data_IF_955357729643
#
_entry.id   IF_955357729643
#
_cell.length_a   1.000
_cell.length_b   1.000
_cell.length_c   1.000
_cell.angle_alpha   90.00
_cell.angle_beta   90.00
_cell.angle_gamma   90.00
#
_symmetry.space_group_name_H-M   'P 1'
#
loop_
_entity.id
_entity.type
_entity.pdbx_description
1 polymer ?
#
# COMPACT_ATOMS: atom_id res chain seq x y z
N UNK A 1 -11.39 27.24 0.93
CA UNK A 1 -10.15 26.25 1.82
C UNK A 1 -10.28 25.17 0.89
N UNK A 2 -9.67 24.81 -0.49
CA UNK A 2 -10.36 23.88 -1.00
C UNK A 2 -9.59 22.36 -0.44
N UNK A 3 -10.57 21.66 -0.04
CA UNK A 3 -11.08 20.36 0.91
C UNK A 3 -10.57 19.13 -0.08
N UNK A 4 -10.49 19.33 -1.86
CA UNK A 4 -9.84 18.47 -2.70
C UNK A 4 -8.11 18.15 -2.56
N UNK A 5 -7.14 18.36 -2.15
CA UNK A 5 -6.03 18.45 -2.45
C UNK A 5 -5.51 17.83 -1.07
N UNK A 6 -6.59 17.36 0.17
CA UNK A 6 -6.25 16.84 1.54
C UNK A 6 -6.72 15.31 1.12
N UNK A 7 -7.75 14.54 0.57
CA UNK A 7 -8.06 13.40 0.40
C UNK A 7 -7.24 12.61 -0.03
N UNK A 8 -6.33 13.04 -1.19
CA UNK A 8 -5.51 11.87 -1.59
C UNK A 8 -4.42 11.30 -0.23
N UNK A 9 -4.00 11.91 0.47
CA UNK A 9 -3.04 12.31 1.63
C UNK A 9 -3.82 11.60 2.82
N UNK A 10 -5.07 11.71 2.94
CA UNK A 10 -6.39 10.85 3.94
C UNK A 10 -6.16 9.35 3.77
N UNK A 11 -6.53 9.08 2.60
CA UNK A 11 -6.65 7.62 1.82
C UNK A 11 -4.91 6.88 1.79
N UNK A 12 -3.78 7.16 1.30
CA UNK A 12 -2.55 7.00 1.72
C UNK A 12 -2.31 6.66 3.07
N UNK A 13 -2.32 7.49 4.08
CA UNK A 13 -2.22 7.15 5.36
C UNK A 13 -2.65 6.47 5.94
N UNK A 14 -4.62 6.10 5.78
CA UNK A 14 -5.20 5.33 6.16
C UNK A 14 -4.82 3.64 5.44
N UNK A 15 -4.07 3.95 4.08
CA UNK A 15 -3.62 2.28 3.57
C UNK A 15 -2.10 2.30 4.73
N UNK A 16 -1.26 2.84 5.10
CA UNK A 16 -0.64 2.75 5.72
C UNK A 16 -0.91 2.23 7.15
N UNK A 17 -1.63 2.69 7.59
CA UNK A 17 -2.36 2.78 8.89
C UNK A 17 -3.16 1.03 9.01
N UNK A 18 -3.92 0.62 8.25
CA UNK A 18 -4.40 -0.03 7.77
C UNK A 18 -3.53 -1.48 8.07
N UNK A 19 -2.26 -1.27 6.69
CA UNK A 19 -1.89 -2.48 6.16
C UNK A 19 -1.53 -3.08 7.70
N UNK A 20 -0.35 -2.58 8.68
CA UNK A 20 0.28 -3.28 9.75
C UNK A 20 -0.88 -3.80 10.23
N UNK A 21 -1.84 -3.19 10.88
CA UNK A 21 -2.95 -3.68 11.92
C UNK A 21 -4.09 -5.07 11.42
N UNK A 22 -3.79 -5.26 9.95
CA UNK A 22 -4.59 -6.63 9.47
C UNK A 22 -3.71 -7.53 9.18
N UNK A 23 -2.57 -7.93 9.99
CA UNK A 23 -1.78 -8.95 9.56
C UNK A 23 -0.66 -8.82 9.25
N UNK A 24 -0.07 -7.55 8.44
CA UNK A 24 0.58 -6.82 7.62
C UNK A 24 0.19 -7.00 5.95
N UNK A 25 -1.13 -7.07 6.54
CA UNK A 25 -1.69 -6.97 4.66
C UNK A 25 -1.46 -8.50 4.16
N UNK A 26 -1.39 -9.75 4.99
CA UNK A 26 -1.29 -11.03 4.54
C UNK A 26 -2.15 -11.81 4.04
N UNK A 27 -3.27 -11.36 5.04
CA UNK A 27 -4.59 -12.33 4.82
C UNK A 27 -5.53 -11.81 3.43
N UNK A 28 -6.29 -12.91 2.80
CA UNK A 28 -7.59 -12.54 1.81
C UNK A 28 -7.85 -11.58 1.53
N UNK A 29 -8.60 -10.88 2.63
CA UNK A 29 -9.57 -10.21 3.42
C UNK A 29 -8.62 -8.81 3.34
N UNK A 30 -7.64 -9.13 4.42
CA UNK A 30 -6.92 -7.68 3.86
C UNK A 30 -6.51 -7.44 2.70
N UNK A 31 -5.80 -8.27 1.73
CA UNK A 31 -5.72 -7.57 0.26
C UNK A 31 -7.09 -7.31 -0.50
N UNK A 32 -7.72 -7.95 -0.11
CA UNK A 32 -9.09 -7.86 -0.81
C UNK A 32 -9.64 -5.93 -0.82
N UNK A 33 -9.83 -5.76 0.68
CA UNK A 33 -9.73 -4.19 0.92
C UNK A 33 -8.93 -3.37 0.40
N UNK A 34 -7.36 -3.52 0.73
CA UNK A 34 -6.33 -2.69 0.52
C UNK A 34 -6.56 -2.60 -1.32
N UNK A 35 -6.95 -3.57 -2.08
CA UNK A 35 -7.12 -3.75 -3.74
C UNK A 35 -8.31 -2.84 -4.04
N UNK A 36 -9.34 -2.93 -3.22
CA UNK A 36 -10.52 -1.73 -3.21
C UNK A 36 -10.82 -0.85 -3.07
N UNK A 37 -9.36 -0.08 -1.96
CA UNK A 37 -9.17 0.98 -1.63
C UNK A 37 -8.57 1.49 -2.77
N UNK A 38 -7.27 1.11 -3.45
CA UNK A 38 -6.60 1.62 -4.34
C UNK A 38 -7.49 1.77 -5.75
N UNK A 39 -8.13 0.59 -5.91
CA UNK A 39 -9.36 0.99 -6.92
C UNK A 39 -10.54 2.36 -7.18
N UNK A 40 -10.67 2.52 -5.83
CA UNK A 40 -11.45 3.45 -5.60
C UNK A 40 -10.65 5.14 -5.34
N UNK A 41 -9.97 5.24 -5.24
CA UNK A 41 -8.27 6.46 -5.51
C UNK A 41 -8.34 6.56 -6.59
N UNK A 42 -8.08 5.32 -7.29
CA UNK A 42 -7.77 5.44 -8.93
C UNK A 42 -9.04 6.04 -9.82
N UNK A 43 -10.35 5.42 -9.23
CA UNK A 43 -11.43 5.79 -9.71
C UNK A 43 -11.56 6.97 -9.62
N UNK A 44 -11.54 8.11 -8.40
CA UNK A 44 -11.59 8.87 -8.24
C UNK A 44 -10.61 10.07 -8.93
N UNK A 45 -9.35 10.03 -9.46
CA UNK A 45 -8.39 10.56 -9.64
C UNK A 45 -8.80 10.45 -11.32
N UNK A 46 -9.40 9.47 -11.63
CA UNK A 46 -10.08 9.25 -13.38
C UNK A 46 -11.38 10.49 -13.81
N UNK A 47 -11.80 9.90 -12.63
CA UNK A 47 -13.18 10.76 -12.51
C UNK A 47 -12.39 12.20 -12.48
N UNK A 48 -11.79 12.94 -11.37
CA UNK A 48 -11.07 14.31 -11.24
C UNK A 48 -10.27 14.66 -12.92
N UNK A 49 -9.62 13.76 -13.39
CA UNK A 49 -8.65 14.15 -14.75
C UNK A 49 -9.89 14.42 -15.63
N UNK A 50 -11.12 13.57 -15.99
CA UNK A 50 -11.69 13.50 -16.65
C UNK A 50 -12.27 15.23 -16.97
N UNK A 51 -13.10 15.31 -15.27
CA UNK A 51 -14.00 17.10 -15.39
C UNK A 51 -12.96 17.86 -15.81
N UNK A 52 -11.82 17.90 -15.39
CA UNK A 52 -10.53 18.79 -15.73
C UNK A 52 -9.60 18.73 -16.93
N UNK A 53 -10.13 17.95 -17.68
CA UNK A 53 -9.66 17.51 -19.66
C UNK A 53 -8.40 17.30 -18.82
N UNK A 54 -7.65 17.29 -18.39
CA UNK A 54 -5.98 16.63 -18.18
C UNK A 54 -5.80 16.15 -17.14
N UNK A 55 -4.63 14.62 -17.98
CA UNK A 55 -4.31 13.73 -16.97
C UNK A 55 -2.80 14.21 -16.76
N UNK A 56 -2.24 14.32 -15.67
CA UNK A 56 -0.93 14.74 -15.50
C UNK A 56 -0.53 13.62 -15.05
N UNK A 57 0.11 12.94 -15.56
CA UNK A 57 0.75 11.32 -14.89
C UNK A 57 2.10 11.32 -14.84
N UNK A 58 3.20 11.31 -13.82
CA UNK A 58 4.65 11.76 -14.00
C UNK A 58 5.42 10.97 -14.40
N UNK A 59 5.55 10.98 -15.43
CA UNK A 59 6.28 9.61 -16.17
C UNK A 59 8.22 9.95 -15.88
N UNK A 60 8.43 9.06 -14.97
CA UNK A 60 9.71 8.77 -14.14
C UNK A 60 10.19 7.44 -15.09
N UNK A 61 11.54 7.91 -15.20
CA UNK A 61 12.78 6.50 -15.90
C UNK A 61 12.45 5.42 -14.70
N UNK A 62 11.78 4.89 -13.66
CA UNK A 62 11.11 3.89 -12.80
C UNK A 62 9.93 3.48 -13.11
N UNK A 63 9.29 5.20 -13.35
CA UNK A 63 7.63 4.31 -13.54
C UNK A 63 7.37 3.53 -15.54
N UNK A 64 8.41 3.37 -15.95
CA UNK A 64 8.99 2.85 -17.00
C UNK A 64 9.91 1.21 -17.12
N UNK A 65 10.17 1.02 -16.04
CA UNK A 65 10.83 -0.07 -15.35
C UNK A 65 9.58 -0.90 -14.64
N UNK A 66 8.57 -0.41 -13.72
CA UNK A 66 7.41 -0.77 -13.26
C UNK A 66 6.14 -1.47 -14.03
N UNK A 67 6.27 -0.48 -15.32
CA UNK A 67 5.02 -0.92 -16.48
C UNK A 67 5.73 -2.42 -16.76
N UNK A 68 7.26 -2.05 -17.42
CA UNK A 68 8.02 -3.20 -17.90
C UNK A 68 7.82 -4.49 -17.02
N UNK A 69 7.84 -4.11 -15.71
CA UNK A 69 7.71 -5.15 -14.76
C UNK A 69 6.03 -6.14 -14.81
N UNK A 70 5.29 -5.15 -15.10
CA UNK A 70 3.50 -5.81 -14.86
C UNK A 70 3.36 -6.11 -16.85
N UNK A 71 4.63 -5.72 -17.85
CA UNK A 71 4.44 -6.48 -18.96
C UNK A 71 4.48 -7.93 -18.67
N UNK A 72 5.80 -8.03 -17.95
CA UNK A 72 6.53 -9.30 -17.51
C UNK A 72 5.47 -10.17 -16.99
N UNK A 73 5.42 -9.57 -15.68
CA UNK A 73 4.37 -10.42 -15.33
C UNK A 73 2.98 -10.46 -16.04
N UNK A 74 2.06 -10.29 -16.51
CA UNK A 74 1.14 -10.80 -17.90
C UNK A 74 1.64 -11.43 -18.63
N UNK A 75 2.65 -11.91 -19.29
CA UNK A 75 3.38 -12.69 -19.94
C UNK A 75 3.00 -13.90 -19.43
N UNK A 76 4.13 -14.26 -17.88
CA UNK A 76 4.40 -15.25 -17.16
C UNK A 76 2.81 -15.60 -16.95
N UNK A 77 2.29 -15.17 -16.40
CA UNK A 77 0.46 -15.49 -15.96
C UNK A 77 0.00 -15.79 -17.55
N UNK A 78 0.10 -15.50 -18.24
CA UNK A 78 -0.66 -16.17 -19.75
C UNK A 78 0.06 -17.59 -20.12
N UNK A 79 0.83 -18.03 -19.83
CA UNK A 79 1.97 -19.09 -20.28
C UNK A 79 2.20 -19.94 -18.96
N UNK A 80 1.11 -19.74 -17.71
CA UNK A 80 1.36 -20.02 -16.33
C UNK A 80 0.86 -21.62 -16.38
N UNK A 81 1.33 -22.68 -15.70
CA UNK A 81 0.81 -24.00 -15.53
C UNK A 81 -0.77 -23.98 -14.67
N UNK A 82 0.06 -22.84 -13.75
CA UNK A 82 -1.10 -22.50 -12.60
C UNK A 82 -2.07 -21.37 -12.29
N UNK A 83 -2.89 -21.45 -13.75
CA UNK A 83 -3.52 -20.01 -14.22
C UNK A 83 -4.57 -18.96 -13.18
N UNK A 84 -5.04 -19.63 -11.69
CA UNK A 84 -5.37 -18.87 -10.49
C UNK A 84 -4.65 -18.10 -9.46
N UNK A 85 -3.65 -19.28 -9.17
CA UNK A 85 -2.32 -18.03 -8.66
C UNK A 85 -1.68 -16.98 -9.09
N UNK A 86 -1.30 -17.57 -10.12
CA UNK A 86 -1.01 -16.25 -11.18
C UNK A 86 -1.44 -15.05 -11.38
N UNK A 87 -2.77 -15.51 -11.64
CA UNK A 87 -3.93 -14.35 -11.20
C UNK A 87 -3.98 -13.37 -10.35
N UNK A 88 -3.98 -14.28 -9.19
CA UNK A 88 -3.73 -13.34 -8.34
C UNK A 88 -2.23 -12.50 -7.73
N UNK A 89 -0.91 -13.08 -8.19
CA UNK A 89 -0.36 -12.44 -8.39
C UNK A 89 0.41 -11.41 -8.92
N UNK A 90 -0.55 -11.46 -10.73
CA UNK A 90 -0.37 -10.28 -10.81
C UNK A 90 -1.36 -9.58 -11.09
N UNK A 91 -2.45 -9.50 -10.30
CA UNK A 91 -3.11 -8.50 -9.94
C UNK A 91 -2.22 -7.60 -8.39
N UNK A 92 -2.10 -8.34 -7.65
CA UNK A 92 -1.02 -7.82 -6.26
C UNK A 92 0.21 -7.17 -7.25
N UNK A 93 0.93 -7.14 -8.41
CA UNK A 93 1.65 -6.27 -8.96
C UNK A 93 0.73 -4.96 -9.31
N UNK A 94 -0.11 -5.34 -10.35
CA UNK A 94 -0.83 -4.45 -10.86
C UNK A 94 -1.29 -3.34 -9.61
N UNK A 95 -2.08 -3.91 -8.49
CA UNK A 95 -2.20 -3.22 -7.19
C UNK A 95 -0.78 -2.42 -6.98
N UNK A 96 0.23 -3.02 -6.17
CA UNK A 96 1.47 -2.25 -6.29
C UNK A 96 2.08 -0.86 -6.86
N UNK A 97 1.79 -1.25 -8.20
CA UNK A 97 2.34 -0.14 -9.41
C UNK A 97 1.37 0.88 -9.52
N UNK A 98 0.09 0.77 -9.79
CA UNK A 98 -0.91 1.32 -9.21
C UNK A 98 -0.58 2.31 -8.06
N UNK A 99 -0.62 1.74 -7.24
CA UNK A 99 -0.71 2.67 -5.61
C UNK A 99 1.02 3.62 -6.02
N UNK A 100 1.93 3.11 -6.49
CA UNK A 100 3.34 3.48 -6.43
C UNK A 100 2.89 4.79 -7.38
N UNK A 101 2.09 4.73 -8.74
CA UNK A 101 2.10 5.78 -9.35
C UNK A 101 1.19 7.31 -8.74
N UNK A 102 -0.23 6.62 -8.15
CA UNK A 102 -0.87 7.08 -7.40
C UNK A 102 -0.03 8.21 -6.23
N UNK A 103 0.39 7.40 -5.41
CA UNK A 103 1.33 8.36 -4.67
C UNK A 103 2.73 8.96 -5.00
N UNK A 104 3.10 8.83 -6.44
CA UNK A 104 4.10 9.86 -6.62
C UNK A 104 3.51 10.84 -7.51
N UNK A 105 2.29 10.98 -7.97
CA UNK A 105 1.13 11.93 -8.50
C UNK A 105 0.54 12.92 -7.35
N UNK A 106 0.93 12.40 -5.95
CA UNK A 106 0.29 13.11 -4.92
C UNK A 106 1.44 13.22 -3.73
N UNK A 107 1.93 12.96 -3.86
CA UNK A 107 3.10 13.26 -3.20
C UNK A 107 4.08 13.72 -3.19
N UNK A 108 4.13 14.98 -3.77
CA UNK A 108 4.54 16.27 -4.84
C UNK A 108 5.61 17.48 -3.51
N UNK A 109 4.77 17.41 -2.30
CA UNK A 109 5.13 18.36 -1.34
C UNK A 109 6.23 17.93 -0.38
N UNK A 110 7.25 18.65 0.20
CA UNK A 110 7.58 17.85 1.30
C UNK A 110 6.49 17.72 3.05
N UNK A 111 5.50 18.59 3.17
CA UNK A 111 4.78 18.23 3.87
C UNK A 111 3.93 17.10 3.81
N UNK A 112 3.57 16.82 2.97
CA UNK A 112 2.93 15.44 2.45
C UNK A 112 3.90 14.19 2.85
N UNK A 113 5.52 14.45 2.40
CA UNK A 113 6.19 13.18 2.91
C UNK A 113 6.23 13.56 4.25
N UNK A 114 6.67 14.74 4.86
CA UNK A 114 6.80 14.58 6.27
C UNK A 114 5.47 13.95 7.26
N UNK A 115 4.21 14.21 6.73
CA UNK A 115 3.11 13.69 6.97
C UNK A 115 3.53 11.89 7.53
N UNK A 116 3.22 11.70 5.91
CA UNK A 116 3.86 10.03 5.77
C UNK A 116 4.93 9.48 6.10
N UNK A 117 5.77 10.16 6.74
CA UNK A 117 7.02 9.47 7.51
C UNK A 117 6.48 9.78 8.97
N UNK A 118 6.05 10.34 9.70
CA UNK A 118 4.88 10.91 10.87
C UNK A 118 4.12 9.52 11.32
N UNK A 119 3.57 9.30 10.29
CA UNK A 119 2.43 8.51 10.26
C UNK A 119 3.23 6.83 10.35
N UNK A 120 3.97 6.69 9.22
CA UNK A 120 4.88 5.36 10.08
C UNK A 120 5.51 5.33 11.02
N UNK A 121 6.28 6.13 11.74
CA UNK A 121 6.89 6.27 12.77
C UNK A 121 6.28 5.92 14.19
N UNK A 122 4.61 6.44 13.81
CA UNK A 122 3.56 6.19 14.73
C UNK A 122 3.24 4.88 14.96
N UNK A 123 3.20 4.31 13.72
CA UNK A 123 2.67 3.15 13.45
C UNK A 123 3.57 2.25 14.06
N UNK A 124 4.66 2.21 13.79
CA UNK A 124 5.89 1.54 14.29
C UNK A 124 6.27 1.74 16.13
N UNK A 125 6.11 2.52 16.37
CA UNK A 125 6.19 3.12 17.71
C UNK A 125 4.67 2.24 18.40
N UNK A 126 3.59 2.11 18.06
CA UNK A 126 2.72 1.62 18.33
C UNK A 126 2.69 -0.03 18.21
N UNK A 127 3.03 -0.44 17.14
CA UNK A 127 3.24 -1.76 17.00
C UNK A 127 4.68 -2.60 17.97
N UNK A 128 5.64 -1.44 17.87
CA UNK A 128 6.66 -2.00 19.28
C UNK A 128 5.99 -2.08 20.50
N UNK A 129 5.15 -0.82 21.01
CA UNK A 129 4.58 -0.44 22.02
C UNK A 129 3.66 -2.24 22.10
N UNK A 130 2.48 -2.62 21.46
CA UNK A 130 2.02 -3.79 21.34
C UNK A 130 2.42 -4.83 21.78
N UNK A 131 3.43 -5.30 20.70
CA UNK A 131 4.96 -6.58 20.85
C UNK A 131 5.23 -6.10 22.62
N UNK A 132 6.01 -5.47 23.32
CA UNK A 132 6.39 -4.93 24.71
C UNK A 132 5.57 -6.01 25.62
N UNK A 133 3.81 -5.23 25.17
CA UNK A 133 2.79 -5.32 26.26
C UNK A 133 2.45 -7.05 25.88
N UNK A 134 2.49 -7.63 24.69
CA UNK A 134 2.14 -9.20 24.38
C UNK A 134 3.16 -10.00 25.43
N UNK A 135 4.30 -9.39 25.06
CA UNK A 135 5.91 -9.89 26.13
C UNK A 135 5.85 -9.64 27.91
N UNK A 136 5.46 -8.69 28.18
CA UNK A 136 5.40 -8.53 29.53
C UNK A 136 4.27 -9.02 30.15
N UNK A 137 2.82 -8.66 29.59
CA UNK A 137 1.70 -9.15 30.06
C UNK A 137 1.29 -10.46 29.87
N UNK A 138 1.12 -10.75 29.02
CA UNK A 138 0.92 -12.08 28.11
C UNK A 138 1.88 -13.21 28.31
N UNK A 139 3.09 -12.87 28.65
CA UNK A 139 4.02 -13.96 28.96
C UNK A 139 4.16 -14.62 26.97
N UNK A 140 4.36 -13.81 25.95
CA UNK A 140 4.32 -14.29 24.70
C UNK A 140 6.05 -14.12 24.25
N UNK A 141 6.55 -15.72 24.73
CA UNK A 141 8.01 -15.78 24.36
C UNK A 141 8.44 -15.09 22.42
N UNK A 142 7.63 -15.16 21.59
CA UNK A 142 8.05 -14.80 20.41
C UNK A 142 7.00 -13.70 20.21
N UNK A 143 6.59 -12.20 20.91
CA UNK A 143 5.51 -11.26 20.36
C UNK A 143 5.38 -10.94 18.68
N UNK A 144 4.37 -10.99 17.89
CA UNK A 144 4.19 -10.50 17.02
C UNK A 144 3.54 -9.15 16.39
N UNK A 145 3.27 -8.67 17.51
CA UNK A 145 2.62 -7.11 17.45
C UNK A 145 1.14 -7.39 16.84
N UNK A 146 0.69 -6.67 15.93
CA UNK A 146 -0.76 -7.46 15.25
C UNK A 146 0.04 -7.99 13.81
N UNK A 147 0.92 -8.52 13.66
CA UNK A 147 1.54 -9.06 12.93
C UNK A 147 1.14 -10.77 12.80
N UNK A 148 1.23 -11.72 11.79
CA UNK A 148 1.05 -13.20 12.14
C UNK A 148 2.26 -13.67 12.10
N UNK A 149 3.25 -12.86 12.29
CA UNK A 149 4.81 -14.09 12.42
C UNK A 149 5.32 -12.62 13.38
N UNK A 150 6.21 -13.04 13.90
CA UNK A 150 7.51 -12.45 14.36
C UNK A 150 8.25 -11.80 13.58
N UNK A 151 9.10 -12.32 12.28
CA UNK A 151 9.55 -12.04 11.53
C UNK A 151 9.09 -11.11 10.74
N UNK A 152 7.41 -10.65 10.76
CA UNK A 152 6.93 -9.69 9.55
C UNK A 152 6.98 -8.25 10.26
N UNK A 153 6.68 -8.51 11.44
CA UNK A 153 7.40 -7.19 12.56
C UNK A 153 8.84 -6.59 12.74
N UNK A 154 9.68 -7.95 12.68
CA UNK A 154 10.89 -7.24 12.59
C UNK A 154 11.34 -6.97 11.64
N UNK A 155 11.01 -7.08 10.23
CA UNK A 155 10.97 -6.55 8.93
C UNK A 155 10.18 -5.44 8.89
N UNK A 156 9.55 -4.94 9.64
CA UNK A 156 8.46 -3.60 9.82
C UNK A 156 8.98 -2.26 10.26
N UNK A 157 9.89 -2.54 11.46
CA UNK A 157 10.51 -2.17 12.88
C UNK A 157 11.65 -1.60 12.33
#
# INVERSE_FOLDING_TARGET
MNILPSIPLVVISALVIFSPLQEGGTTHSSQMIIRLLIVLWLGIVLAQGIRVGSFNVPMLSVGYIALSFVGLALVATLFSPYPHPSRQWLLMIVGYVTFFYLLVTFVDRWEHVRTLTVVIVLMGIGEAGWAILQGLAWNVVRPTGTFFNPNFLAGYL
#
